data_IF_343655069888
#
_entry.id   IF_343655069888
#
_cell.length_a   1.000
_cell.length_b   1.000
_cell.length_c   1.000
_cell.angle_alpha   90.00
_cell.angle_beta   90.00
_cell.angle_gamma   90.00
#
_symmetry.space_group_name_H-M   'P 1'
#
loop_
_entity.id
_entity.type
_entity.pdbx_description
1 polymer ?
#
# COMPACT_ATOMS: atom_id res chain seq x y z
N UNK A 1 43.78 -11.68 -35.38
CA UNK A 1 43.35 -13.41 -34.76
C UNK A 1 43.23 -13.17 -33.18
N UNK A 2 43.94 -12.22 -32.17
CA UNK A 2 44.19 -12.03 -31.29
C UNK A 2 43.46 -11.03 -30.95
N UNK A 3 43.26 -9.72 -32.02
CA UNK A 3 42.19 -9.23 -31.58
C UNK A 3 40.48 -9.38 -31.90
N UNK A 4 40.35 -10.42 -32.75
CA UNK A 4 38.87 -11.08 -32.85
C UNK A 4 38.26 -11.89 -31.93
N UNK A 5 39.27 -12.34 -31.19
CA UNK A 5 39.14 -13.45 -30.11
C UNK A 5 38.81 -12.72 -28.74
N UNK A 6 39.17 -11.57 -28.90
CA UNK A 6 39.05 -10.48 -27.43
C UNK A 6 37.78 -9.82 -27.44
N UNK A 7 37.50 -9.22 -29.37
CA UNK A 7 36.19 -8.68 -29.52
C UNK A 7 34.64 -10.05 -29.23
N UNK A 8 35.03 -10.91 -29.73
CA UNK A 8 34.43 -11.76 -29.61
C UNK A 8 33.25 -11.94 -27.31
N UNK A 9 34.83 -12.05 -26.81
CA UNK A 9 34.66 -12.27 -25.64
C UNK A 9 34.18 -10.89 -24.84
N UNK A 10 34.86 -9.55 -25.05
CA UNK A 10 33.69 -8.82 -24.57
C UNK A 10 32.30 -8.46 -24.80
N UNK A 11 31.85 -8.61 -26.06
CA UNK A 11 30.72 -9.04 -27.10
C UNK A 11 29.91 -10.12 -26.26
N UNK A 12 30.41 -11.29 -25.75
CA UNK A 12 29.61 -12.43 -25.00
C UNK A 12 29.35 -12.07 -23.61
N UNK A 13 30.25 -11.40 -22.63
CA UNK A 13 30.51 -10.67 -21.31
C UNK A 13 29.75 -9.42 -21.38
N UNK A 14 29.22 -8.89 -22.33
CA UNK A 14 28.20 -7.54 -22.39
C UNK A 14 27.07 -8.17 -22.66
N UNK A 15 26.33 -8.67 -23.33
CA UNK A 15 25.47 -9.89 -23.49
C UNK A 15 24.75 -10.53 -22.54
N UNK A 16 25.69 -11.16 -22.05
CA UNK A 16 25.89 -11.48 -20.64
C UNK A 16 24.91 -11.00 -19.49
N UNK A 17 25.56 -9.74 -19.13
CA UNK A 17 26.02 -8.63 -18.20
C UNK A 17 23.96 -8.01 -18.49
N UNK A 18 24.13 -7.69 -19.93
CA UNK A 18 22.79 -6.95 -20.40
C UNK A 18 21.26 -8.12 -20.31
N UNK A 19 21.81 -8.98 -20.38
CA UNK A 19 21.02 -10.29 -19.82
C UNK A 19 20.23 -10.66 -18.47
N UNK A 20 21.68 -10.37 -17.90
CA UNK A 20 21.43 -10.32 -16.04
C UNK A 20 20.61 -9.52 -15.71
N UNK A 21 20.77 -8.04 -16.57
CA UNK A 21 20.25 -6.73 -15.91
C UNK A 21 18.85 -7.00 -16.23
N UNK A 22 18.36 -7.42 -17.60
CA UNK A 22 16.98 -7.44 -18.41
C UNK A 22 16.42 -8.68 -17.20
N UNK A 23 16.77 -9.29 -16.47
CA UNK A 23 16.29 -10.72 -16.01
C UNK A 23 15.52 -9.93 -14.49
N UNK A 24 17.16 -9.10 -14.04
CA UNK A 24 16.89 -8.63 -12.52
C UNK A 24 15.70 -7.58 -12.77
N UNK A 25 15.27 -6.55 -13.67
CA UNK A 25 14.33 -5.93 -14.42
C UNK A 25 12.93 -6.75 -14.50
N UNK A 26 12.85 -7.79 -15.29
CA UNK A 26 12.05 -9.35 -15.39
C UNK A 26 12.05 -9.27 -14.09
N UNK A 27 12.27 -9.67 -12.61
CA UNK A 27 11.94 -10.66 -11.48
C UNK A 27 11.43 -9.38 -10.66
N UNK A 28 11.30 -7.50 -11.01
CA UNK A 28 10.47 -6.59 -10.05
C UNK A 28 8.99 -7.10 -10.90
N UNK A 29 8.29 -7.34 -9.88
CA UNK A 29 6.78 -7.74 -9.48
C UNK A 29 5.69 -8.70 -10.01
N UNK A 30 5.94 -9.54 -9.46
CA UNK A 30 4.50 -10.59 -9.08
C UNK A 30 4.02 -9.60 -7.65
N UNK A 31 3.49 -8.79 -7.91
CA UNK A 31 2.29 -8.62 -6.73
C UNK A 31 1.34 -9.68 -6.66
N UNK A 32 0.75 -10.60 -6.12
CA UNK A 32 0.14 -11.44 -6.16
C UNK A 32 -1.20 -10.83 -7.14
N UNK A 33 -0.91 -11.59 -8.41
CA UNK A 33 -2.45 -11.37 -8.84
C UNK A 33 -3.35 -12.19 -8.60
N UNK A 34 -3.83 -11.52 -7.59
CA UNK A 34 -5.03 -12.45 -6.88
C UNK A 34 -6.28 -11.87 -7.36
N UNK A 35 -7.74 -12.26 -6.95
CA UNK A 35 -8.64 -11.69 -6.91
C UNK A 35 -8.63 -10.76 -5.98
N UNK A 36 -9.18 -9.55 -5.94
CA UNK A 36 -9.20 -8.65 -4.81
C UNK A 36 -10.67 -8.34 -4.59
N UNK A 37 -10.68 -9.51 -3.03
CA UNK A 37 -12.39 -9.11 -2.25
C UNK A 37 -12.39 -7.50 -2.29
N UNK A 38 -13.74 -7.24 -1.92
CA UNK A 38 -14.51 -6.68 -1.30
C UNK A 38 -13.40 -6.79 0.73
N UNK A 39 -13.32 -5.38 0.86
CA UNK A 39 -12.03 -5.05 2.07
C UNK A 39 -12.71 -4.83 3.22
N UNK A 40 -13.01 -5.33 4.20
CA UNK A 40 -13.77 -4.10 5.15
C UNK A 40 -12.93 -4.02 6.59
N UNK A 41 -12.40 -2.96 6.79
CA UNK A 41 -11.17 -2.76 7.95
C UNK A 41 -11.91 -2.45 8.90
N UNK A 42 -12.04 -2.44 10.32
CA UNK A 42 -12.52 -1.91 11.23
C UNK A 42 -11.25 -2.03 12.58
N UNK A 43 -11.46 -0.46 12.50
CA UNK A 43 -10.72 -0.02 13.76
C UNK A 43 -11.40 0.62 14.61
N UNK A 44 -11.41 -0.23 15.94
CA UNK A 44 -11.70 0.22 17.24
C UNK A 44 -10.65 1.46 17.87
N UNK A 45 -11.56 2.63 18.29
CA UNK A 45 -10.54 3.91 18.94
C UNK A 45 -11.31 3.96 20.16
N UNK A 46 -10.13 4.45 21.12
CA UNK A 46 -10.67 5.25 22.00
C UNK A 46 -9.25 5.89 22.46
N UNK A 47 -9.74 7.64 22.64
CA UNK A 47 -8.62 8.37 22.81
C UNK A 47 -7.39 8.30 21.93
N UNK A 48 -7.46 8.29 20.87
CA UNK A 48 -6.56 8.05 19.47
C UNK A 48 -6.39 9.29 18.78
N UNK A 49 -7.01 10.89 19.58
CA UNK A 49 -6.92 11.91 18.55
C UNK A 49 -5.44 12.43 18.12
N UNK A 50 -3.96 11.69 18.80
CA UNK A 50 -3.05 11.92 17.71
C UNK A 50 -2.53 10.75 17.02
N UNK A 51 -3.16 9.51 17.09
CA UNK A 51 -2.73 8.42 15.50
C UNK A 51 -3.45 8.11 14.71
N UNK A 52 -5.21 8.69 14.87
CA UNK A 52 -6.00 7.81 14.27
C UNK A 52 -6.69 8.25 13.18
N UNK A 53 -6.21 9.67 12.74
CA UNK A 53 -6.07 10.25 11.08
C UNK A 53 -4.91 9.67 10.41
N UNK A 54 -3.74 9.34 11.11
CA UNK A 54 -2.36 8.89 10.30
C UNK A 54 -3.05 7.30 10.29
N UNK A 55 -3.30 6.56 11.10
CA UNK A 55 -4.18 4.93 10.70
C UNK A 55 -5.04 5.50 9.57
N UNK A 56 -6.03 6.26 9.57
CA UNK A 56 -7.19 5.92 8.64
C UNK A 56 -6.28 6.19 6.68
N UNK A 57 -5.63 7.55 6.63
CA UNK A 57 -4.86 8.13 5.62
C UNK A 57 -4.06 6.42 5.62
N UNK A 58 -3.36 5.83 6.20
CA UNK A 58 -2.71 4.72 5.54
C UNK A 58 -3.46 3.40 5.06
N UNK A 59 -3.91 3.36 5.76
CA UNK A 59 -5.36 2.42 5.02
C UNK A 59 -5.63 2.89 3.70
N UNK A 60 -6.14 3.97 3.65
CA UNK A 60 -6.35 5.09 2.43
C UNK A 60 -5.82 4.95 1.40
N UNK A 61 -4.15 4.71 1.58
CA UNK A 61 -2.95 5.07 0.63
C UNK A 61 -2.74 3.33 0.31
N UNK A 62 -2.79 2.47 1.16
CA UNK A 62 -2.85 1.10 0.79
C UNK A 62 -3.35 0.65 -0.93
N UNK A 63 -2.00 0.09 -1.29
CA UNK A 63 -1.73 -0.27 -3.05
C UNK A 63 -2.69 -1.59 -3.18
N UNK A 64 -4.39 -1.31 -2.42
CA UNK A 64 -5.66 -2.28 -2.65
C UNK A 64 -6.29 -1.25 -3.68
N UNK A 65 -7.41 -2.16 -4.48
CA UNK A 65 -7.91 -1.32 -4.69
C UNK A 65 -9.51 -0.61 -3.79
N UNK A 66 -9.89 0.39 -4.83
CA UNK A 66 -10.95 0.87 -4.18
C UNK A 66 -12.08 0.48 -3.32
N UNK A 67 -12.16 -0.58 -4.00
CA UNK A 67 -13.54 -1.52 -3.39
C UNK A 67 -13.44 -2.50 -1.68
N UNK A 68 -13.14 -0.92 -0.89
CA UNK A 68 -12.98 -1.30 0.60
C UNK A 68 -13.66 -0.22 1.45
N UNK A 69 -13.83 -0.23 2.43
CA UNK A 69 -14.39 0.10 3.57
C UNK A 69 -13.71 0.57 4.85
N UNK A 70 -13.61 1.57 5.81
CA UNK A 70 -13.31 1.98 6.71
C UNK A 70 -14.12 2.18 8.10
N UNK A 71 -14.07 1.16 8.90
CA UNK A 71 -15.21 1.65 9.69
C UNK A 71 -14.35 1.78 11.00
N UNK A 72 -14.54 3.08 11.78
CA UNK A 72 -13.93 3.26 13.16
C UNK A 72 -15.05 3.34 13.77
N UNK A 73 -14.48 1.84 15.24
CA UNK A 73 -15.37 2.09 16.18
C UNK A 73 -15.27 2.80 17.02
N UNK A 74 -15.42 4.02 17.94
CA UNK A 74 -15.68 4.94 18.98
C UNK A 74 -15.85 4.16 20.09
N UNK A 75 -15.20 3.85 20.88
CA UNK A 75 -15.89 3.09 22.00
C UNK A 75 -15.84 4.48 23.65
N UNK A 76 -16.47 5.55 23.56
CA UNK A 76 -16.65 6.51 23.84
C UNK A 76 -15.30 7.41 24.36
N UNK A 77 -14.44 7.72 23.68
CA UNK A 77 -13.40 8.67 23.64
C UNK A 77 -13.92 9.86 23.84
N UNK A 78 -12.81 10.66 25.07
CA UNK A 78 -13.09 11.37 25.69
C UNK A 78 -12.53 12.72 25.15
N UNK A 79 -11.70 12.53 24.17
CA UNK A 79 -10.60 13.47 23.00
C UNK A 79 -11.81 13.90 22.37
N UNK A 80 -10.45 14.30 20.64
CA UNK A 80 -11.22 14.66 19.64
C UNK A 80 -10.90 13.73 18.94
N UNK A 81 -11.18 12.46 19.05
CA UNK A 81 -10.92 11.23 18.20
C UNK A 81 -12.20 11.25 17.55
N UNK A 82 -13.14 11.32 17.81
CA UNK A 82 -14.37 11.28 17.26
C UNK A 82 -14.47 12.22 16.04
N UNK A 83 -14.11 13.67 16.85
CA UNK A 83 -14.44 14.57 15.77
C UNK A 83 -13.35 14.43 14.78
N UNK A 84 -11.90 14.29 14.33
CA UNK A 84 -11.64 13.64 13.79
C UNK A 84 -11.67 12.86 12.47
N UNK A 85 -12.59 11.84 13.31
CA UNK A 85 -13.10 10.28 12.20
C UNK A 85 -14.27 11.59 11.52
N UNK A 86 -14.81 12.27 11.92
CA UNK A 86 -16.50 13.08 11.54
C UNK A 86 -15.76 13.09 10.37
N UNK A 87 -14.77 14.45 10.62
CA UNK A 87 -14.39 15.35 9.28
C UNK A 87 -14.20 14.09 8.22
N UNK A 88 -13.37 13.47 8.76
CA UNK A 88 -12.43 12.51 7.33
C UNK A 88 -13.88 11.55 6.76
N UNK A 89 -14.69 11.24 7.26
CA UNK A 89 -15.78 10.60 6.89
C UNK A 89 -16.67 11.58 6.02
N UNK A 90 -16.61 12.70 6.49
CA UNK A 90 -17.41 14.28 5.24
C UNK A 90 -16.50 14.35 4.32
N UNK A 91 -15.31 13.71 4.15
CA UNK A 91 -14.53 13.78 2.80
C UNK A 91 -13.98 12.73 2.06
N UNK A 92 -14.23 11.73 2.77
CA UNK A 92 -14.27 10.04 2.14
C UNK A 92 -15.67 9.58 2.74
N UNK A 93 -16.06 8.97 1.58
CA UNK A 93 -17.59 7.79 1.73
C UNK A 93 -17.11 6.40 1.84
N UNK A 94 -15.77 6.09 2.02
CA UNK A 94 -15.33 4.74 2.58
C UNK A 94 -15.39 4.69 3.88
N UNK A 95 -15.11 5.88 4.61
CA UNK A 95 -14.72 5.88 5.87
C UNK A 95 -16.17 6.40 6.71
N UNK A 96 -16.90 4.95 7.90
CA UNK A 96 -17.51 5.49 8.54
C UNK A 96 -17.53 5.78 10.07
N UNK A 97 -18.45 6.24 10.89
CA UNK A 97 -18.07 5.79 12.37
C UNK A 97 -19.17 5.59 12.96
N UNK A 98 -18.42 4.63 13.79
CA UNK A 98 -19.90 4.05 14.87
C UNK A 98 -19.26 4.15 16.17
N UNK A 99 -20.63 5.06 16.85
CA UNK A 99 -20.26 4.94 18.49
C UNK A 99 -20.55 3.74 18.92
N UNK A 100 -20.31 3.32 20.45
CA UNK A 100 -20.92 2.55 21.14
C UNK A 100 -21.16 2.69 22.93
N UNK A 101 -20.75 4.52 22.81
CA UNK A 101 -21.04 4.66 24.28
C UNK A 101 -21.48 6.05 23.96
#
# INVERSE_FOLDING_TARGET
MIDTILYIIFSVLAILHASWIVLFFYHKKEGCGGIFPKLSIIIPAHNEEATISNTIECVLRANYPKEREVIVVNDGSVDRTEEIVKKISLEDDRVKIYNTK
#
